data_IF_150293997814
#
_entry.id   IF_150293997814
#
_cell.length_a   1.000
_cell.length_b   1.000
_cell.length_c   1.000
_cell.angle_alpha   90.00
_cell.angle_beta   90.00
_cell.angle_gamma   90.00
#
_symmetry.space_group_name_H-M   'P 1'
#
loop_
_entity.id
_entity.type
_entity.pdbx_description
1 polymer ?
#
# COMPACT_ATOMS: atom_id res chain seq x y z
N UNK A 1 -71.50 -2.03 12.01
CA UNK A 1 -71.48 -1.46 10.70
C UNK A 1 -69.54 -1.39 10.45
N UNK A 2 -68.96 -2.16 10.81
CA UNK A 2 -67.85 -2.08 10.58
C UNK A 2 -66.96 -2.09 9.65
N UNK A 3 -66.51 -1.02 8.97
CA UNK A 3 -65.15 -0.80 8.18
C UNK A 3 -63.92 -0.87 8.64
N UNK A 4 -63.54 -2.35 8.65
CA UNK A 4 -61.95 -2.82 9.09
C UNK A 4 -61.18 -1.60 7.77
N UNK A 5 -59.92 -0.90 7.98
CA UNK A 5 -58.81 -0.75 7.50
C UNK A 5 -58.10 -1.58 7.27
N UNK A 6 -58.01 -2.19 6.27
CA UNK A 6 -56.63 -2.87 5.56
C UNK A 6 -55.17 -2.05 5.82
N UNK A 7 -54.17 -2.98 6.15
CA UNK A 7 -52.90 -2.05 6.35
C UNK A 7 -52.20 -2.12 4.99
N UNK A 8 -51.68 -0.53 4.72
CA UNK A 8 -51.12 -0.52 3.56
C UNK A 8 -49.87 -0.48 3.71
N UNK A 9 -49.10 -1.63 3.20
CA UNK A 9 -47.90 -2.17 3.06
C UNK A 9 -46.75 -1.44 2.26
N UNK A 10 -46.20 -0.45 3.07
CA UNK A 10 -45.21 -0.24 2.49
C UNK A 10 -43.95 -0.38 2.10
N UNK A 11 -43.52 -1.00 0.69
CA UNK A 11 -42.34 -1.52 0.36
C UNK A 11 -41.45 -0.42 0.76
N UNK A 12 -40.61 -0.87 1.45
CA UNK A 12 -39.29 0.06 1.66
C UNK A 12 -38.46 -0.73 0.27
N UNK A 13 -38.45 0.33 -1.00
CA UNK A 13 -37.27 0.29 -1.70
C UNK A 13 -36.29 0.57 -0.76
N UNK A 14 -35.05 -0.56 -0.64
CA UNK A 14 -33.75 -0.36 -0.22
C UNK A 14 -33.16 0.14 -1.88
N UNK A 15 -32.96 1.31 -2.11
CA UNK A 15 -31.84 1.95 -3.21
C UNK A 15 -30.85 1.43 -2.62
N UNK A 16 -29.90 0.84 -3.37
CA UNK A 16 -28.86 0.35 -3.38
C UNK A 16 -27.72 1.71 -3.98
N UNK A 17 -27.40 2.31 -2.61
CA UNK A 17 -26.49 3.62 -2.90
C UNK A 17 -25.23 2.60 -3.83
N UNK A 18 -25.28 2.83 -5.25
CA UNK A 18 -24.06 2.87 -6.30
C UNK A 18 -22.92 3.59 -5.90
N UNK A 19 -22.23 2.66 -5.41
CA UNK A 19 -20.94 3.13 -4.98
C UNK A 19 -20.17 3.81 -6.00
N UNK A 20 -20.39 5.41 -6.28
CA UNK A 20 -19.88 6.09 -7.19
C UNK A 20 -18.39 5.97 -6.91
N UNK A 21 -17.51 6.20 -7.83
CA UNK A 21 -16.36 5.49 -7.90
C UNK A 21 -15.93 7.46 -7.94
N UNK A 22 -15.10 7.56 -6.59
CA UNK A 22 -14.46 8.42 -6.67
C UNK A 22 -13.89 8.95 -7.09
N UNK A 23 -14.09 9.86 -8.06
CA UNK A 23 -12.85 10.56 -9.18
C UNK A 23 -11.69 11.76 -8.92
N UNK A 24 -12.64 12.28 -7.47
CA UNK A 24 -11.04 12.68 -6.76
C UNK A 24 -10.84 11.92 -5.08
N UNK A 25 -9.67 12.17 -4.50
CA UNK A 25 -9.06 11.78 -3.67
C UNK A 25 -10.06 12.53 -2.44
N UNK A 26 -10.30 11.38 -1.28
CA UNK A 26 -11.01 12.11 -0.61
C UNK A 26 -9.80 13.54 0.49
N UNK A 27 -10.81 14.31 0.61
CA UNK A 27 -9.85 15.35 0.96
C UNK A 27 -9.61 15.33 2.38
N UNK A 28 -10.00 14.41 3.21
CA UNK A 28 -9.58 13.84 4.49
C UNK A 28 -8.27 13.22 4.22
N UNK A 29 -7.84 12.63 3.39
CA UNK A 29 -6.50 11.60 3.40
C UNK A 29 -5.78 12.90 3.14
N UNK A 30 -4.71 12.90 4.28
CA UNK A 30 -3.43 13.89 4.77
C UNK A 30 -2.16 13.63 3.56
N UNK A 31 -1.80 14.54 3.28
CA UNK A 31 -1.44 14.55 2.16
C UNK A 31 0.40 13.96 3.20
N UNK A 32 0.80 12.31 2.07
CA UNK A 32 2.27 12.02 2.25
C UNK A 32 3.22 12.82 2.39
N UNK A 33 3.84 13.23 3.59
CA UNK A 33 5.03 14.04 3.23
C UNK A 33 6.18 13.44 3.93
N UNK A 34 6.12 11.72 4.06
CA UNK A 34 7.64 11.39 4.42
C UNK A 34 7.50 10.02 3.52
N UNK A 35 8.65 9.77 2.29
CA UNK A 35 8.73 8.35 1.93
C UNK A 35 10.06 7.79 2.68
N UNK A 36 9.69 6.45 3.03
CA UNK A 36 11.15 5.38 2.88
C UNK A 36 11.07 5.14 2.28
N UNK A 37 13.08 4.72 2.33
CA UNK A 37 13.56 4.07 1.35
C UNK A 37 13.14 2.25 1.39
N UNK A 38 13.34 1.42 0.69
CA UNK A 38 12.99 0.25 0.76
C UNK A 38 14.17 -0.52 2.09
N UNK A 39 15.05 0.03 2.19
CA UNK A 39 16.49 -0.34 3.13
C UNK A 39 15.58 -0.23 4.50
N UNK A 40 14.77 1.42 4.48
CA UNK A 40 14.35 1.48 5.83
C UNK A 40 13.45 0.72 6.20
N UNK A 41 12.02 0.57 5.17
CA UNK A 41 10.82 -0.25 5.20
C UNK A 41 11.54 -1.68 5.54
N UNK A 42 12.33 -2.28 4.62
CA UNK A 42 12.82 -3.86 5.67
C UNK A 42 12.90 -4.04 6.73
N UNK A 43 13.44 -2.82 6.70
CA UNK A 43 14.48 -2.94 8.66
C UNK A 43 12.73 -3.18 9.97
N UNK A 44 12.41 -1.89 9.15
CA UNK A 44 11.53 -1.58 10.02
C UNK A 44 10.06 -2.96 10.71
N UNK A 45 10.01 -3.10 9.26
CA UNK A 45 8.84 -3.93 8.94
C UNK A 45 9.36 -5.41 9.28
N UNK A 46 10.56 -5.53 9.39
CA UNK A 46 11.38 -7.08 9.78
C UNK A 46 11.38 -7.90 8.63
N UNK A 47 11.52 -7.22 7.36
CA UNK A 47 11.28 -7.99 5.86
C UNK A 47 12.51 -8.45 5.16
N UNK A 48 13.12 -9.46 5.11
CA UNK A 48 14.21 -9.34 4.63
C UNK A 48 14.58 -9.46 3.09
N UNK A 49 13.60 -9.75 2.45
CA UNK A 49 13.51 -9.91 0.89
C UNK A 49 12.11 -8.80 0.28
N UNK A 50 12.73 -7.70 0.59
CA UNK A 50 11.49 -6.90 0.52
C UNK A 50 11.21 -6.65 -1.08
N UNK A 51 12.65 -6.87 -1.87
CA UNK A 51 12.35 -7.15 -3.28
C UNK A 51 11.47 -7.88 -3.75
N UNK A 52 11.50 -9.18 -3.18
CA UNK A 52 10.60 -10.23 -3.49
C UNK A 52 9.92 -10.07 -3.50
N UNK A 53 9.15 -9.37 -2.89
CA UNK A 53 8.06 -9.03 -2.55
C UNK A 53 6.87 -7.56 -3.15
N UNK A 54 7.91 -6.68 -3.32
CA UNK A 54 7.95 -5.98 -4.61
C UNK A 54 7.39 -6.28 -5.76
N UNK A 55 8.44 -7.46 -5.96
CA UNK A 55 8.07 -8.04 -8.00
C UNK A 55 6.99 -9.06 -7.27
N UNK A 56 6.83 -9.86 -6.63
CA UNK A 56 5.46 -10.48 -6.40
C UNK A 56 4.21 -9.42 -6.38
N UNK A 57 3.81 -8.37 -6.66
CA UNK A 57 3.37 -7.18 -6.45
C UNK A 57 2.48 -7.73 -4.86
N UNK A 58 3.19 -8.32 -3.54
CA UNK A 58 2.42 -8.44 -2.34
C UNK A 58 2.28 -6.90 -1.97
N UNK A 59 2.99 -6.14 -1.91
CA UNK A 59 3.21 -4.90 -1.19
C UNK A 59 3.64 -4.20 -2.08
N UNK A 60 3.48 -2.87 -3.11
CA UNK A 60 3.51 -2.15 -3.45
C UNK A 60 3.82 -1.17 -2.77
N UNK A 61 5.17 -0.65 -3.09
CA UNK A 61 5.42 0.96 -2.47
C UNK A 61 4.76 2.26 -3.25
N UNK A 62 3.62 2.91 -2.51
CA UNK A 62 2.64 3.87 -2.65
C UNK A 62 3.31 4.44 -3.68
N UNK A 63 4.32 5.37 -3.25
CA UNK A 63 4.94 6.88 -3.03
C UNK A 63 5.68 6.67 -4.86
N UNK A 64 6.62 5.66 -4.71
CA UNK A 64 7.53 5.31 -5.79
C UNK A 64 7.55 3.80 -6.26
N UNK A 65 6.76 3.61 -6.93
CA UNK A 65 6.75 2.14 -7.70
C UNK A 65 8.40 1.79 -8.11
N UNK A 66 8.52 0.50 -8.40
CA UNK A 66 9.26 -0.17 -8.92
C UNK A 66 8.90 -0.17 -10.31
N UNK A 67 10.14 1.02 -11.10
CA UNK A 67 10.50 0.86 -12.47
C UNK A 67 11.86 0.15 -12.83
N UNK A 68 11.89 -1.26 -13.24
CA UNK A 68 13.43 -1.92 -13.54
C UNK A 68 13.93 -2.47 -12.15
N UNK A 69 15.32 -2.52 -12.26
CA UNK A 69 16.53 -2.66 -11.44
C UNK A 69 16.91 -1.73 -11.24
N UNK A 70 17.33 -0.98 -10.06
CA UNK A 70 17.77 -0.28 -9.49
C UNK A 70 17.05 1.12 -9.34
N UNK A 71 15.59 1.01 -9.45
CA UNK A 71 14.53 2.18 -9.19
C UNK A 71 14.57 2.34 -7.62
N UNK A 72 14.59 3.65 -7.33
CA UNK A 72 14.40 3.96 -5.64
C UNK A 72 13.34 4.01 -5.12
N UNK A 73 12.53 2.50 -4.56
CA UNK A 73 11.63 2.76 -4.30
C UNK A 73 11.40 3.28 -2.88
N UNK A 74 10.27 3.92 -2.82
CA UNK A 74 9.85 4.72 -1.57
C UNK A 74 7.99 4.40 -1.38
N UNK A 75 8.08 4.08 -0.09
CA UNK A 75 6.95 3.31 1.04
C UNK A 75 6.64 4.71 1.96
N UNK A 76 5.61 4.72 1.76
CA UNK A 76 4.56 5.12 2.55
C UNK A 76 4.83 4.80 4.25
N UNK A 77 4.04 5.80 4.98
CA UNK A 77 4.14 5.21 6.55
C UNK A 77 3.22 4.08 6.44
N UNK A 78 1.91 3.95 5.62
CA UNK A 78 1.05 2.79 5.59
C UNK A 78 1.23 1.93 5.02
N UNK A 79 2.37 2.06 4.14
CA UNK A 79 2.51 0.51 3.93
C UNK A 79 3.77 -0.05 4.45
N UNK A 80 4.58 0.49 4.90
CA UNK A 80 5.43 -0.30 6.20
C UNK A 80 4.36 -0.65 7.23
N UNK A 81 2.93 0.14 7.65
CA UNK A 81 2.73 -0.47 8.46
C UNK A 81 1.94 -2.50 8.19
N UNK A 82 1.19 -2.24 6.22
CA UNK A 82 1.12 -3.30 5.96
C UNK A 82 1.67 -3.84 5.32
N UNK A 83 3.18 -3.56 5.24
CA UNK A 83 4.03 -5.16 5.45
C UNK A 83 4.47 -5.61 6.77
N UNK A 84 4.37 -4.91 7.86
CA UNK A 84 4.62 -5.32 8.83
C UNK A 84 3.27 -6.15 9.68
N UNK A 85 1.99 -5.88 9.02
CA UNK A 85 1.13 -6.93 8.74
C UNK A 85 1.23 -7.78 8.49
N UNK A 86 1.69 -8.23 7.14
CA UNK A 86 1.36 -9.23 6.58
C UNK A 86 2.77 -10.20 6.42
N UNK A 87 3.65 -9.45 6.85
CA UNK A 87 4.97 -10.33 7.68
C UNK A 87 4.43 -11.39 8.96
N UNK A 88 3.38 -10.33 9.98
CA UNK A 88 2.96 -10.86 11.26
C UNK A 88 1.72 -12.30 10.57
N UNK A 89 1.29 -12.27 10.01
CA UNK A 89 0.07 -13.00 9.02
C UNK A 89 1.01 -14.06 8.30
N UNK A 90 2.30 -13.79 7.66
CA UNK A 90 2.35 -15.03 6.95
C UNK A 90 3.63 -15.61 8.32
N UNK A 91 4.00 -15.08 8.82
CA UNK A 91 4.78 -15.86 10.18
C UNK A 91 3.88 -16.88 11.05
N UNK A 92 2.90 -16.52 11.24
CA UNK A 92 1.42 -17.31 11.85
C UNK A 92 1.47 -18.37 10.81
N UNK A 93 1.70 -18.28 9.73
CA UNK A 93 1.81 -19.71 8.98
C UNK A 93 0.14 -19.73 7.86
N UNK A 94 -0.53 -17.78 7.72
CA UNK A 94 -1.48 -17.69 7.61
C UNK A 94 -0.91 -17.90 5.54
N UNK A 95 -2.04 -18.52 4.59
CA UNK A 95 -1.54 -18.18 3.35
C UNK A 95 -1.79 -17.17 2.37
N UNK A 96 -0.76 -16.94 1.49
CA UNK A 96 -0.26 -15.58 0.80
C UNK A 96 -2.07 -15.10 -0.23
N UNK A 97 -2.62 -16.06 -0.10
CA UNK A 97 -4.23 -15.12 -0.91
C UNK A 97 -5.25 -14.81 0.52
N UNK A 98 -4.84 -15.17 1.24
CA UNK A 98 -5.61 -14.52 2.70
C UNK A 98 -4.71 -13.31 3.27
N UNK A 99 -3.44 -13.32 2.78
CA UNK A 99 -2.46 -12.10 2.78
C UNK A 99 -3.06 -11.34 2.19
N UNK A 100 -3.01 -11.47 1.07
CA UNK A 100 -2.99 -10.60 0.04
C UNK A 100 -4.96 -9.67 0.40
N UNK A 101 -5.77 -10.52 0.72
CA UNK A 101 -7.17 -10.49 0.98
C UNK A 101 -6.81 -9.27 2.33
N UNK A 102 -6.12 -9.61 3.36
CA UNK A 102 -6.09 -8.51 4.46
C UNK A 102 -5.43 -7.28 3.52
N UNK A 103 -4.64 -7.29 3.15
CA UNK A 103 -3.64 -6.17 2.21
C UNK A 103 -4.37 -5.58 2.01
N UNK A 104 -5.55 -5.74 0.86
CA UNK A 104 -6.49 -5.03 -0.14
C UNK A 104 -7.51 -4.63 1.11
N UNK A 105 -8.32 -5.23 1.85
CA UNK A 105 -8.33 -4.62 3.09
C UNK A 105 -8.07 -3.20 3.78
N UNK A 106 -7.08 -3.78 4.50
CA UNK A 106 -5.81 -2.15 4.81
C UNK A 106 -5.65 -1.49 3.60
N UNK A 107 -4.94 -1.09 2.64
CA UNK A 107 -4.84 -0.55 1.70
C UNK A 107 -6.03 0.75 1.67
N UNK A 108 -7.62 -0.09 1.56
CA UNK A 108 -8.58 1.31 1.65
C UNK A 108 -8.78 1.96 3.04
N UNK A 109 -7.99 2.01 4.04
CA UNK A 109 -8.02 2.32 5.00
C UNK A 109 -6.70 3.67 5.26
N UNK A 110 -7.55 4.86 5.62
CA UNK A 110 -6.32 5.95 6.17
C UNK A 110 -5.37 5.26 7.13
N UNK A 111 -4.56 6.23 7.49
CA UNK A 111 -3.43 5.60 8.26
C UNK A 111 -4.02 5.84 9.62
N UNK A 112 -4.74 7.24 9.93
CA UNK A 112 -5.39 6.96 11.22
C UNK A 112 -6.61 6.33 11.36
N UNK A 113 -7.08 5.41 10.72
CA UNK A 113 -8.38 4.37 10.93
C UNK A 113 -7.22 3.19 11.54
N UNK A 114 -6.26 2.90 10.89
CA UNK A 114 -5.35 1.81 10.93
C UNK A 114 -5.20 1.40 12.38
N UNK A 115 -4.56 2.75 13.03
CA UNK A 115 -4.28 2.79 14.55
C UNK A 115 -5.48 2.29 15.58
N UNK A 116 -6.60 1.88 15.21
CA UNK A 116 -7.43 1.62 16.28
C UNK A 116 -7.79 -0.15 15.66
N UNK A 117 -7.44 -0.35 14.80
CA UNK A 117 -8.40 -2.10 13.97
C UNK A 117 -7.34 -3.10 14.72
N UNK A 118 -8.10 -3.85 14.69
CA UNK A 118 -7.90 -5.37 15.16
C UNK A 118 -8.70 -6.02 13.65
N UNK A 119 -7.43 -6.65 13.26
CA UNK A 119 -7.95 -7.91 11.94
C UNK A 119 -8.10 -9.54 12.31
N UNK A 120 -9.23 -9.76 12.36
CA UNK A 120 -9.12 -11.35 12.20
C UNK A 120 -9.32 -12.10 10.94
N UNK A 121 -8.75 -13.07 11.18
CA UNK A 121 -8.45 -14.13 9.80
C UNK A 121 -9.07 -15.25 9.91
N UNK A 122 -10.58 -15.93 9.51
CA UNK A 122 -10.93 -17.26 9.72
C UNK A 122 -10.24 -18.36 8.92
N UNK A 123 -9.22 -17.67 7.72
CA UNK A 123 -8.73 -18.71 6.63
C UNK A 123 -9.34 -18.57 5.37
N UNK A 124 -10.14 -17.70 4.99
CA UNK A 124 -11.15 -17.19 3.77
C UNK A 124 -11.38 -15.81 4.08
N UNK A 125 -11.74 -15.47 5.08
CA UNK A 125 -12.17 -13.98 5.05
C UNK A 125 -11.40 -13.13 6.06
N UNK A 126 -11.31 -11.61 6.10
CA UNK A 126 -10.76 -10.76 6.85
C UNK A 126 -11.93 -9.74 7.64
N UNK A 127 -11.61 -10.49 8.51
CA UNK A 127 -13.03 -9.54 9.74
C UNK A 127 -11.80 -8.18 10.75
N UNK A 128 -12.65 -6.95 9.96
CA UNK A 128 -11.99 -5.92 11.20
C UNK A 128 -13.16 -5.80 12.22
N UNK A 129 -12.39 -5.99 13.76
CA UNK A 129 -12.98 -5.94 15.12
C UNK A 129 -12.10 -4.58 15.63
N UNK A 130 -13.35 -3.94 16.30
CA UNK A 130 -13.01 -2.42 16.52
C UNK A 130 -13.28 -2.55 18.13
N UNK A 131 -14.45 -3.90 18.75
CA UNK A 131 -14.26 -4.09 20.04
C UNK A 131 -13.93 -5.69 20.49
N UNK A 132 -13.90 -6.26 21.53
CA UNK A 132 -13.99 -7.17 22.33
C UNK A 132 -15.19 -8.24 21.77
N UNK A 133 -16.54 -7.59 21.65
CA UNK A 133 -17.47 -8.64 21.60
C UNK A 133 -17.61 -8.90 20.10
N UNK A 134 -17.08 -8.25 19.32
CA UNK A 134 -17.26 -8.61 17.48
C UNK A 134 -15.89 -10.16 17.90
N UNK A 135 -14.54 -9.89 18.66
CA UNK A 135 -14.13 -10.51 18.69
C UNK A 135 -14.80 -11.94 19.18
N UNK A 136 -14.72 -11.95 20.22
CA UNK A 136 -15.84 -13.20 21.09
C UNK A 136 -16.79 -13.77 19.82
N UNK A 137 -17.60 -13.20 19.33
CA UNK A 137 -18.31 -13.76 18.66
C UNK A 137 -17.80 -14.53 17.21
N UNK A 138 -17.04 -13.83 16.79
CA UNK A 138 -15.89 -14.63 15.48
C UNK A 138 -15.62 -15.97 16.49
N UNK A 139 -14.52 -15.90 17.93
CA UNK A 139 -14.05 -17.17 18.43
C UNK A 139 -15.23 -17.99 18.82
N UNK A 140 -16.76 -17.96 18.75
CA UNK A 140 -17.88 -18.64 18.89
C UNK A 140 -18.33 -18.87 18.04
N UNK A 141 -17.78 -18.46 16.90
CA UNK A 141 -18.29 -18.97 15.52
C UNK A 141 -17.86 -20.81 15.12
N UNK A 142 -16.73 -21.16 16.09
CA UNK A 142 -15.91 -22.46 16.06
C UNK A 142 -14.98 -22.44 15.17
N UNK A 143 -14.77 -21.88 14.38
CA UNK A 143 -13.84 -21.60 13.47
C UNK A 143 -12.37 -21.21 14.15
N UNK A 144 -11.10 -21.81 13.19
CA UNK A 144 -9.90 -21.36 13.61
C UNK A 144 -9.82 -19.96 13.41
N UNK A 145 -9.27 -19.15 14.00
CA UNK A 145 -9.40 -17.40 13.54
C UNK A 145 -7.54 -17.28 14.45
N UNK A 146 -7.23 -16.16 13.33
CA UNK A 146 -5.43 -15.21 13.82
C UNK A 146 -6.09 -14.47 13.83
N UNK A 147 -5.82 -13.32 14.62
CA UNK A 147 -6.40 -12.16 15.20
C UNK A 147 -4.64 -11.47 15.25
N UNK A 148 -4.45 -10.23 14.03
CA UNK A 148 -3.58 -9.08 14.22
C UNK A 148 -4.51 -7.75 14.70
N UNK A 149 -3.31 -7.29 16.07
CA UNK A 149 -3.71 -5.78 16.52
C UNK A 149 -2.54 -4.74 15.13
N UNK A 150 -3.24 -4.57 14.73
CA UNK A 150 -2.83 -3.26 13.45
C UNK A 150 -2.52 -2.06 13.88
N UNK A 151 -3.26 -2.03 15.04
CA UNK A 151 -3.08 -0.18 15.98
C UNK A 151 -1.62 -0.92 16.91
N UNK A 152 -1.60 -1.46 17.42
CA UNK A 152 -0.46 -1.73 17.68
C UNK A 152 0.60 -2.01 17.19
N UNK A 153 0.63 -2.62 15.72
CA UNK A 153 1.98 -2.28 14.93
C UNK A 153 1.86 -0.91 14.26
N UNK A 154 1.07 -0.46 14.08
CA UNK A 154 1.24 1.04 13.69
C UNK A 154 1.74 1.52 14.88
N UNK A 155 1.40 1.42 15.93
CA UNK A 155 2.59 2.42 17.55
C UNK A 155 3.83 1.94 17.51
N UNK A 156 4.23 0.92 16.96
CA UNK A 156 5.55 -0.06 17.18
C UNK A 156 6.20 0.59 15.65
N UNK A 157 5.40 1.09 14.61
CA UNK A 157 6.11 1.39 13.68
C UNK A 157 6.29 3.05 13.41
N UNK A 158 5.16 3.53 13.97
CA UNK A 158 5.47 4.69 14.15
C UNK A 158 6.77 5.41 14.68
N UNK A 159 6.74 4.27 15.98
CA UNK A 159 7.84 4.88 17.55
C UNK A 159 9.27 4.75 16.59
N UNK A 160 9.62 3.61 15.90
CA UNK A 160 10.57 3.09 15.02
C UNK A 160 11.04 3.98 13.49
N UNK A 161 10.18 4.55 12.97
CA UNK A 161 10.17 5.34 11.93
C UNK A 161 10.46 6.89 12.30
N UNK A 162 10.83 7.35 13.91
CA UNK A 162 10.54 8.61 14.32
C UNK A 162 12.31 8.49 14.35
N UNK A 163 13.17 7.64 14.42
CA UNK A 163 14.32 7.88 14.42
C UNK A 163 15.14 7.16 12.98
N UNK A 164 14.70 6.82 11.83
CA UNK A 164 14.99 6.62 10.53
C UNK A 164 15.42 7.29 9.60
N UNK A 165 16.10 7.47 8.57
CA UNK A 165 16.52 8.48 7.72
C UNK A 165 14.65 8.26 6.83
N UNK A 166 14.46 9.90 6.07
CA UNK A 166 13.04 9.65 5.36
C UNK A 166 13.20 10.45 4.37
N UNK A 167 13.06 10.34 2.75
CA UNK A 167 12.71 11.30 2.09
C UNK A 167 11.82 12.65 2.33
N UNK A 168 12.03 13.30 2.52
CA UNK A 168 10.98 14.69 2.33
C UNK A 168 10.69 15.28 0.91
N UNK A 169 8.38 15.13 1.26
CA UNK A 169 8.52 15.35 -0.40
C UNK A 169 7.57 16.41 -0.03
N UNK A 170 7.63 17.01 0.72
CA UNK A 170 7.12 18.71 0.95
C UNK A 170 8.03 19.92 -0.17
N UNK A 171 9.46 19.36 0.16
CA UNK A 171 10.23 19.60 -1.33
C UNK A 171 10.81 19.36 -2.16
N UNK A 172 9.95 20.23 -2.98
CA UNK A 172 9.88 19.53 -4.24
C UNK A 172 11.64 20.11 -4.86
N UNK A 173 12.08 18.85 -5.85
CA UNK A 173 13.49 18.72 -5.89
C UNK A 173 13.70 20.05 -6.72
N UNK A 174 14.56 21.17 -5.89
CA UNK A 174 14.85 22.04 -6.92
C UNK A 174 15.15 21.16 -7.97
N UNK A 175 14.54 22.06 -9.30
CA UNK A 175 14.94 21.72 -10.66
C UNK A 175 16.62 21.32 -10.80
N UNK A 176 16.56 19.29 -10.61
CA UNK A 176 18.04 19.28 -10.73
C UNK A 176 18.25 19.60 -12.08
N UNK A 177 19.36 20.73 -12.23
CA UNK A 177 20.10 21.15 -13.13
C UNK A 177 20.09 20.47 -14.78
N UNK A 178 19.45 20.43 -15.41
CA UNK A 178 19.37 19.14 -16.87
C UNK A 178 20.74 19.33 -17.25
N UNK A 179 21.81 19.91 -16.82
CA UNK A 179 23.62 19.80 -16.84
C UNK A 179 24.10 18.11 -16.02
N UNK A 180 23.37 17.12 -16.57
CA UNK A 180 23.77 16.38 -16.59
C UNK A 180 24.76 15.53 -17.22
N UNK A 181 25.94 15.04 -16.68
CA UNK A 181 27.29 14.79 -17.91
C UNK A 181 26.96 13.62 -18.60
N UNK A 182 25.76 12.88 -18.15
CA UNK A 182 25.26 11.49 -19.30
C UNK A 182 24.50 12.23 -20.47
N UNK A 183 24.21 13.55 -20.64
CA UNK A 183 23.80 13.57 -21.74
C UNK A 183 25.00 13.97 -22.72
N UNK A 184 25.55 14.39 -22.28
CA UNK A 184 26.86 14.43 -23.02
C UNK A 184 27.72 12.85 -23.45
N UNK A 185 27.79 12.20 -22.52
CA UNK A 185 28.18 10.85 -22.93
C UNK A 185 27.20 10.78 -24.15
N UNK A 186 25.51 10.53 -23.97
CA UNK A 186 25.16 9.90 -25.29
C UNK A 186 25.55 10.75 -26.20
N UNK A 187 25.58 11.99 -26.53
CA UNK A 187 25.79 13.02 -27.43
C UNK A 187 26.78 12.62 -28.15
N UNK A 188 27.96 12.36 -27.47
CA UNK A 188 29.21 12.03 -28.24
C UNK A 188 29.05 10.65 -28.43
N UNK A 189 28.69 9.85 -27.91
CA UNK A 189 28.59 8.56 -28.76
C UNK A 189 27.79 8.37 -30.02
N UNK A 190 26.38 9.51 -30.15
CA UNK A 190 25.67 9.18 -30.97
C UNK A 190 26.95 10.39 -32.33
N UNK A 191 27.19 11.39 -31.88
CA UNK A 191 28.25 12.03 -32.75
C UNK A 191 29.13 11.30 -33.02
N UNK A 192 30.37 10.62 -32.65
CA UNK A 192 31.06 9.29 -32.92
C UNK A 192 30.33 8.31 -34.34
N UNK A 193 29.23 8.14 -33.74
CA UNK A 193 28.35 6.83 -34.72
C UNK A 193 28.11 7.53 -36.07
N UNK A 194 27.81 8.98 -36.13
CA UNK A 194 27.39 9.38 -37.40
C UNK A 194 28.75 9.99 -37.73
N UNK A 195 29.90 10.09 -37.44
CA UNK A 195 31.39 10.21 -38.26
C UNK A 195 31.96 9.11 -38.49
N UNK A 196 31.49 7.99 -38.26
CA UNK A 196 32.01 6.58 -38.52
C UNK A 196 30.58 6.14 -40.20
N UNK A 197 29.69 6.22 -39.85
CA UNK A 197 28.54 5.80 -40.93
C UNK A 197 29.28 7.29 -42.04
N UNK A 198 29.40 8.27 -41.88
CA UNK A 198 30.19 9.58 -43.09
C UNK A 198 31.19 9.10 -43.94
N UNK A 199 31.95 8.17 -43.10
CA UNK A 199 33.53 7.88 -43.27
C UNK A 199 33.40 6.37 -44.31
N UNK A 200 32.74 5.78 -43.70
CA UNK A 200 32.36 4.72 -44.45
C UNK A 200 31.56 5.04 -45.67
N UNK A 201 30.58 5.93 -46.14
CA UNK A 201 29.82 6.53 -47.03
C UNK A 201 30.54 6.99 -48.25
N UNK A 202 31.60 7.83 -47.53
CA UNK A 202 32.96 8.30 -48.16
C UNK A 202 34.07 7.78 -48.97
N UNK A 203 34.14 6.55 -48.66
CA UNK A 203 35.12 5.37 -49.28
C UNK A 203 34.31 4.13 -50.04
N UNK A 204 33.24 4.61 -50.17
CA UNK A 204 32.50 3.68 -51.17
C UNK A 204 31.86 4.51 -52.40
#
# INVERSE_FOLDING_TARGET
MDGEAEPTMRLHLHVSHAVQGELFPSADAQPVTRGYRGTVASKVAGIRQLDYWARKQIVEPSITPSHGSGSRRLYSFKDVVILAVSKRLLDAGINLQNVTTAIGFLAQRTPEQLAGIIIMCDGQNVHECTDSEQMVALLQSGRAVFGVSVGSLWHQIKKALEHEEYVDLTKTPASTDTNRPIDDIAAIRMRKKLESRRKSRAAA
#
